data_IF_002393242196
#
_entry.id   IF_002393242196
#
_cell.length_a   1.000
_cell.length_b   1.000
_cell.length_c   1.000
_cell.angle_alpha   90.00
_cell.angle_beta   90.00
_cell.angle_gamma   90.00
#
_symmetry.space_group_name_H-M   'P 1'
#
loop_
_entity.id
_entity.type
_entity.pdbx_description
1 polymer ?
#
# COMPACT_ATOMS: atom_id res chain seq x y z
N UNK A 1 3.87 -7.32 -18.27
CA UNK A 1 3.33 -9.44 -17.64
C UNK A 1 5.17 -9.68 -17.18
N UNK A 2 4.34 -10.49 -16.15
CA UNK A 2 5.52 -11.34 -15.23
C UNK A 2 6.51 -12.47 -16.29
N UNK A 3 7.51 -12.46 -16.22
CA UNK A 3 8.91 -12.91 -16.50
C UNK A 3 9.22 -14.42 -15.69
N UNK A 4 10.33 -14.85 -16.16
CA UNK A 4 11.30 -16.04 -15.48
C UNK A 4 12.08 -16.13 -16.17
N UNK A 5 12.12 -15.97 -17.50
CA UNK A 5 13.49 -16.42 -18.55
C UNK A 5 14.60 -15.48 -18.44
N UNK A 6 15.50 -16.02 -18.88
CA UNK A 6 16.75 -15.15 -19.18
C UNK A 6 16.97 -14.64 -20.65
N UNK A 7 16.80 -13.34 -20.41
CA UNK A 7 16.67 -12.52 -21.86
C UNK A 7 17.46 -12.49 -22.86
N UNK A 8 17.04 -12.62 -24.15
CA UNK A 8 18.28 -12.84 -25.34
C UNK A 8 19.60 -11.71 -24.92
N UNK A 9 20.71 -11.71 -24.41
CA UNK A 9 21.71 -10.58 -24.72
C UNK A 9 21.60 -10.47 -26.21
N UNK A 10 21.42 -10.62 -27.00
CA UNK A 10 21.73 -10.01 -28.83
C UNK A 10 20.51 -9.14 -28.78
N UNK A 11 19.59 -9.37 -28.60
CA UNK A 11 17.76 -8.63 -28.57
C UNK A 11 17.82 -7.38 -27.51
N UNK A 12 18.12 -8.49 -26.25
CA UNK A 12 17.84 -6.90 -25.04
C UNK A 12 18.85 -7.37 -23.67
N UNK A 13 20.12 -6.35 -24.54
CA UNK A 13 21.58 -6.58 -23.98
C UNK A 13 21.42 -6.01 -22.27
N UNK A 14 20.50 -4.72 -22.24
CA UNK A 14 20.37 -4.07 -21.13
C UNK A 14 19.37 -4.80 -20.03
N UNK A 15 18.25 -5.66 -20.53
CA UNK A 15 16.94 -6.52 -19.66
C UNK A 15 18.36 -7.54 -19.16
N UNK A 16 18.94 -8.71 -19.94
CA UNK A 16 19.54 -9.62 -20.16
C UNK A 16 20.70 -8.60 -18.78
N UNK A 17 21.25 -8.33 -18.99
CA UNK A 17 22.34 -7.67 -17.96
C UNK A 17 21.69 -7.63 -16.77
N UNK A 18 20.50 -7.05 -16.28
CA UNK A 18 19.55 -6.78 -15.09
C UNK A 18 19.34 -7.82 -14.30
N UNK A 19 18.64 -9.11 -15.25
CA UNK A 19 18.59 -10.33 -14.86
C UNK A 19 19.44 -11.10 -14.44
N UNK A 20 20.28 -11.32 -14.90
CA UNK A 20 21.75 -12.02 -14.42
C UNK A 20 22.46 -11.56 -13.61
N UNK A 21 22.16 -9.83 -13.34
CA UNK A 21 22.58 -8.87 -11.59
C UNK A 21 22.04 -9.44 -10.70
N UNK A 22 20.92 -9.18 -10.76
CA UNK A 22 19.26 -8.78 -10.28
C UNK A 22 18.34 -10.40 -9.62
N UNK A 23 18.61 -10.72 -10.58
CA UNK A 23 17.20 -11.53 -10.72
C UNK A 23 17.59 -13.01 -10.67
N UNK A 24 19.20 -13.21 -10.85
CA UNK A 24 19.60 -14.64 -10.94
C UNK A 24 19.84 -15.20 -9.25
N UNK A 25 19.18 -16.34 -8.62
CA UNK A 25 19.28 -16.61 -7.19
C UNK A 25 20.51 -16.92 -7.11
N UNK A 26 21.34 -16.47 -6.15
CA UNK A 26 23.06 -16.88 -5.89
C UNK A 26 22.62 -17.68 -4.43
N UNK A 27 23.11 -18.71 -3.90
CA UNK A 27 23.08 -19.57 -2.53
C UNK A 27 23.83 -18.88 -2.03
N UNK A 28 24.18 -18.40 -0.43
CA UNK A 28 25.31 -18.02 0.74
C UNK A 28 25.08 -18.62 1.37
N UNK A 29 26.09 -18.50 2.14
CA UNK A 29 26.35 -19.38 3.30
C UNK A 29 25.35 -18.96 4.81
N UNK A 30 24.69 -18.37 4.49
CA UNK A 30 22.86 -18.34 5.48
C UNK A 30 22.11 -19.29 4.68
N UNK A 31 22.45 -20.01 3.39
CA UNK A 31 21.20 -20.90 3.15
C UNK A 31 21.27 -22.05 4.25
N UNK A 32 20.16 -22.11 5.09
CA UNK A 32 20.72 -23.28 6.23
C UNK A 32 20.33 -24.63 5.95
N UNK A 33 19.77 -24.84 4.53
CA UNK A 33 19.65 -26.35 4.32
C UNK A 33 19.90 -26.65 3.06
N UNK A 34 20.72 -27.03 2.93
CA UNK A 34 21.24 -27.97 1.41
C UNK A 34 20.43 -29.44 1.82
N UNK A 35 18.94 -29.36 1.23
CA UNK A 35 18.21 -30.98 1.97
C UNK A 35 19.03 -31.83 0.78
N UNK A 36 19.77 -32.77 1.13
CA UNK A 36 20.40 -33.45 -0.05
C UNK A 36 19.61 -34.76 -0.52
N UNK A 37 18.47 -34.75 0.23
CA UNK A 37 17.13 -35.96 -0.49
C UNK A 37 16.70 -35.04 -1.33
N UNK A 38 16.65 -33.73 -1.57
CA UNK A 38 15.57 -32.91 -2.58
C UNK A 38 16.22 -32.12 -3.73
N UNK A 39 17.83 -31.94 -3.21
CA UNK A 39 18.99 -31.38 -4.10
C UNK A 39 18.41 -29.64 -4.60
N UNK A 40 17.42 -29.47 -3.60
CA UNK A 40 16.72 -27.97 -3.52
C UNK A 40 17.34 -27.11 -2.28
N UNK A 41 17.78 -26.11 -2.70
CA UNK A 41 18.62 -24.93 -1.88
C UNK A 41 16.94 -24.28 -0.61
N UNK A 42 17.43 -24.05 0.07
CA UNK A 42 16.65 -23.26 1.02
C UNK A 42 15.35 -22.81 0.83
N UNK A 43 15.39 -22.22 -0.38
CA UNK A 43 14.22 -20.73 -0.84
C UNK A 43 13.83 -21.70 -1.79
N UNK A 44 13.41 -23.40 -2.09
CA UNK A 44 13.20 -24.11 -3.20
C UNK A 44 13.44 -23.70 -4.63
N UNK A 45 15.27 -23.49 -5.04
CA UNK A 45 15.20 -23.20 -6.05
C UNK A 45 16.39 -24.91 -6.28
N UNK A 46 16.50 -24.79 -7.62
CA UNK A 46 16.29 -24.41 -8.79
C UNK A 46 14.55 -25.03 -8.92
N UNK A 47 13.74 -23.97 -9.32
CA UNK A 47 11.93 -24.32 -9.73
C UNK A 47 12.07 -25.22 -10.76
N UNK A 48 10.96 -26.13 -10.64
CA UNK A 48 10.34 -26.80 -11.31
C UNK A 48 10.44 -26.16 -13.10
N UNK A 49 10.94 -26.97 -14.32
CA UNK A 49 10.31 -27.00 -15.37
C UNK A 49 9.07 -26.97 -15.68
N UNK A 50 8.48 -26.21 -16.68
CA UNK A 50 6.84 -26.25 -17.04
C UNK A 50 6.90 -25.91 -18.33
N UNK A 51 5.67 -25.86 -19.15
CA UNK A 51 5.40 -25.11 -20.33
C UNK A 51 4.62 -24.27 -20.39
N UNK A 52 3.86 -23.92 -19.37
CA UNK A 52 2.92 -22.83 -18.81
C UNK A 52 2.90 -22.76 -17.42
N UNK A 53 2.36 -21.32 -17.17
CA UNK A 53 2.00 -21.08 -16.38
C UNK A 53 0.92 -21.32 -15.57
N UNK A 54 0.87 -22.05 -14.33
CA UNK A 54 -0.68 -22.31 -14.08
C UNK A 54 -0.90 -22.48 -12.23
N UNK A 55 -1.66 -22.24 -11.99
CA UNK A 55 -1.85 -22.19 -10.17
C UNK A 55 -2.33 -23.72 -10.10
N UNK A 56 -1.45 -24.48 -9.34
CA UNK A 56 -2.10 -25.89 -8.90
C UNK A 56 -3.30 -25.77 -7.89
N UNK A 57 -3.88 -26.47 -7.75
CA UNK A 57 -5.18 -26.29 -6.29
C UNK A 57 -4.47 -26.22 -5.33
N UNK A 58 -3.30 -27.32 -5.40
CA UNK A 58 -3.32 -27.04 -3.74
C UNK A 58 -1.74 -26.24 -3.00
N UNK A 59 -1.31 -25.46 -3.96
CA UNK A 59 -0.17 -24.68 -4.13
C UNK A 59 -0.56 -23.18 -3.49
N UNK A 60 0.14 -22.64 -2.82
CA UNK A 60 -0.21 -21.52 -2.02
C UNK A 60 0.71 -20.27 -3.28
N UNK A 61 1.58 -20.71 -4.24
CA UNK A 61 1.87 -20.11 -5.36
C UNK A 61 1.78 -20.51 -6.57
N UNK A 62 2.06 -19.97 -7.33
CA UNK A 62 1.63 -19.78 -9.19
C UNK A 62 3.33 -20.98 -9.81
N UNK A 63 3.13 -21.40 -10.27
CA UNK A 63 4.32 -22.46 -11.29
C UNK A 63 4.17 -21.93 -12.38
N UNK A 64 5.53 -21.20 -12.44
CA UNK A 64 5.88 -20.16 -14.17
C UNK A 64 6.47 -21.27 -15.26
N UNK A 65 6.10 -20.74 -16.06
CA UNK A 65 6.31 -21.41 -17.42
C UNK A 65 8.09 -21.31 -17.33
N UNK A 66 8.14 -22.60 -16.91
CA UNK A 66 10.12 -22.28 -16.99
C UNK A 66 10.55 -23.42 -18.34
N UNK A 67 11.00 -22.98 -19.39
CA UNK A 67 11.05 -24.16 -20.29
C UNK A 67 12.79 -24.84 -20.60
N UNK A 68 13.91 -23.68 -20.12
CA UNK A 68 14.94 -23.93 -20.05
C UNK A 68 15.91 -24.20 -18.89
N UNK A 69 16.57 -24.72 -18.28
CA UNK A 69 17.31 -24.89 -17.41
C UNK A 69 17.84 -23.66 -16.47
N UNK A 70 18.40 -23.27 -17.13
CA UNK A 70 18.83 -21.62 -16.69
C UNK A 70 17.62 -20.82 -16.23
N UNK A 71 16.70 -20.90 -16.78
CA UNK A 71 15.19 -20.42 -16.06
C UNK A 71 14.50 -20.75 -14.63
N UNK A 72 15.37 -21.92 -14.78
CA UNK A 72 14.93 -21.98 -13.08
C UNK A 72 15.28 -21.64 -11.74
N UNK A 73 16.52 -21.29 -11.92
CA UNK A 73 17.21 -20.26 -11.17
C UNK A 73 17.02 -18.83 -11.30
N UNK A 74 15.95 -17.81 -12.38
CA UNK A 74 15.35 -17.37 -12.39
C UNK A 74 14.47 -16.57 -11.30
N UNK A 75 14.40 -15.40 -10.55
CA UNK A 75 13.19 -14.76 -9.61
C UNK A 75 12.63 -14.69 -10.71
N UNK A 76 11.22 -14.54 -10.75
CA UNK A 76 10.24 -13.97 -11.09
C UNK A 76 9.96 -12.26 -11.38
N UNK A 77 10.28 -11.59 -12.40
CA UNK A 77 10.23 -10.10 -12.71
C UNK A 77 9.17 -9.88 -13.34
N UNK A 78 9.33 -8.35 -13.19
CA UNK A 78 8.19 -7.54 -14.24
C UNK A 78 9.07 -6.63 -15.18
N UNK A 79 9.33 -7.07 -16.54
CA UNK A 79 10.90 -6.15 -17.26
C UNK A 79 10.55 -4.90 -17.14
N UNK A 80 9.88 -4.55 -17.28
CA UNK A 80 9.73 -2.32 -17.26
C UNK A 80 10.10 -1.81 -16.08
N UNK A 81 10.01 -2.58 -14.98
CA UNK A 81 9.78 -2.38 -13.58
C UNK A 81 11.51 -2.36 -13.46
N UNK A 82 11.65 -3.52 -13.76
CA UNK A 82 13.07 -4.13 -13.57
C UNK A 82 14.28 -3.15 -14.48
N UNK A 83 13.73 -2.39 -15.85
CA UNK A 83 14.63 -1.41 -16.26
C UNK A 83 14.66 0.00 -15.89
N UNK A 84 13.04 0.22 -14.75
CA UNK A 84 13.64 1.08 -14.29
C UNK A 84 14.18 1.61 -12.92
N UNK A 85 13.54 0.31 -12.19
CA UNK A 85 14.39 0.53 -10.95
C UNK A 85 15.37 -0.07 -10.89
N UNK A 86 16.30 -1.03 -12.02
CA UNK A 86 17.56 -1.34 -11.38
C UNK A 86 18.15 -2.03 -10.22
N UNK A 87 17.07 -3.07 -9.59
CA UNK A 87 17.34 -3.63 -8.56
C UNK A 87 16.53 -5.11 -8.17
N UNK A 88 16.49 -5.77 -7.24
CA UNK A 88 16.36 -6.99 -7.16
C UNK A 88 14.80 -6.83 -6.59
N UNK A 89 14.30 -7.30 -7.58
CA UNK A 89 12.47 -7.70 -7.36
C UNK A 89 12.24 -8.60 -7.65
N UNK A 90 10.73 -9.09 -6.69
CA UNK A 90 10.46 -10.49 -7.06
C UNK A 90 9.12 -10.35 -7.01
N UNK A 91 8.46 -10.10 -8.53
CA UNK A 91 7.36 -9.93 -8.83
C UNK A 91 6.44 -11.79 -8.92
N UNK A 92 5.25 -11.46 -8.54
CA UNK A 92 4.53 -12.66 -8.12
C UNK A 92 3.11 -12.60 -8.67
N UNK A 93 2.23 -13.26 -9.42
CA UNK A 93 0.88 -13.96 -9.19
C UNK A 93 0.66 -14.22 -7.88
N UNK A 94 -0.31 -13.80 -7.12
CA UNK A 94 -0.61 -14.44 -6.08
C UNK A 94 -2.61 -14.93 -6.03
N UNK A 95 -2.29 -15.93 -5.34
CA UNK A 95 -3.24 -16.88 -5.26
C UNK A 95 -4.40 -16.42 -3.73
N UNK A 96 -5.59 -16.19 -3.45
CA UNK A 96 -6.12 -15.75 -2.58
C UNK A 96 -5.55 -16.15 -0.91
N UNK A 97 -5.57 -17.81 -1.30
CA UNK A 97 -4.77 -18.54 0.24
C UNK A 97 -3.23 -18.08 0.41
N UNK A 98 -2.75 -17.75 -0.70
CA UNK A 98 -1.01 -17.04 -0.72
C UNK A 98 -1.16 -16.23 -0.41
N UNK A 99 -1.79 -15.17 -1.04
CA UNK A 99 -2.09 -13.31 -0.24
C UNK A 99 -2.16 -13.25 1.22
N UNK A 100 -3.23 -13.93 1.51
CA UNK A 100 -3.87 -14.33 3.25
C UNK A 100 -2.51 -14.81 3.85
N UNK A 101 -2.16 -15.73 3.34
CA UNK A 101 -0.73 -16.22 4.47
C UNK A 101 0.07 -15.27 4.50
N UNK A 102 0.67 -14.79 3.32
CA UNK A 102 1.36 -13.80 2.88
C UNK A 102 1.07 -12.39 4.07
N UNK A 103 0.16 -11.60 4.14
CA UNK A 103 -0.62 -10.79 5.12
C UNK A 103 -0.37 -11.05 6.31
N UNK A 104 -1.14 -12.06 7.05
CA UNK A 104 -0.82 -12.65 8.62
C UNK A 104 0.55 -12.81 8.94
N UNK A 105 1.45 -12.99 7.76
CA UNK A 105 3.00 -13.47 8.50
C UNK A 105 3.58 -11.90 8.58
N UNK A 106 3.21 -10.87 7.79
CA UNK A 106 3.33 -9.59 8.14
C UNK A 106 2.98 -8.88 8.98
N UNK A 107 1.73 -9.19 9.42
CA UNK A 107 0.68 -8.48 10.35
C UNK A 107 0.85 -9.00 11.43
N UNK A 108 1.25 -10.40 11.74
CA UNK A 108 1.97 -11.58 13.44
C UNK A 108 3.14 -11.52 12.92
N UNK A 109 4.03 -10.59 12.34
CA UNK A 109 5.46 -10.32 12.72
C UNK A 109 5.89 -9.98 13.94
N UNK A 110 6.77 -10.37 14.78
CA UNK A 110 7.16 -10.42 16.15
C UNK A 110 7.86 -9.11 15.99
N UNK A 111 7.43 -8.26 16.93
CA UNK A 111 8.30 -7.22 17.04
C UNK A 111 9.38 -7.38 18.28
N UNK A 112 10.20 -6.19 18.68
CA UNK A 112 11.28 -6.36 19.30
C UNK A 112 11.09 -6.64 20.52
N UNK A 113 10.95 -7.54 21.03
CA UNK A 113 10.22 -7.50 22.74
C UNK A 113 11.43 -7.49 23.84
N UNK A 114 12.71 -6.67 23.50
CA UNK A 114 13.68 -6.63 24.63
C UNK A 114 12.86 -6.10 25.74
N UNK A 115 11.90 -5.25 25.86
CA UNK A 115 11.52 -4.96 27.29
C UNK A 115 10.53 -5.78 27.63
N UNK A 116 10.24 -6.82 27.11
CA UNK A 116 9.28 -8.37 27.90
C UNK A 116 9.81 -9.43 27.88
N UNK A 117 10.01 -10.67 28.46
CA UNK A 117 10.05 -12.00 28.10
C UNK A 117 8.41 -12.43 28.03
N UNK A 118 8.44 -12.66 27.09
CA UNK A 118 7.10 -13.43 26.96
C UNK A 118 7.30 -14.93 26.54
N UNK A 119 6.67 -16.20 26.91
CA UNK A 119 6.72 -17.21 26.87
C UNK A 119 6.22 -18.13 26.60
N UNK A 120 5.79 -17.21 25.30
CA UNK A 120 4.75 -18.14 24.32
C UNK A 120 5.43 -18.79 23.21
N UNK A 121 4.72 -19.94 22.66
CA UNK A 121 5.34 -20.56 21.52
C UNK A 121 4.49 -20.42 20.57
N UNK A 122 3.56 -19.86 20.35
CA UNK A 122 2.91 -19.41 19.02
C UNK A 122 3.40 -18.07 18.73
N UNK A 123 3.72 -18.01 17.64
CA UNK A 123 4.10 -16.49 17.12
C UNK A 123 2.56 -15.70 17.09
N UNK A 124 1.83 -16.20 17.04
CA UNK A 124 0.47 -15.41 16.90
C UNK A 124 0.05 -14.89 17.90
N UNK A 125 0.11 -15.92 18.93
CA UNK A 125 -0.20 -15.15 20.77
C UNK A 125 0.88 -14.54 21.01
N UNK A 126 1.91 -14.59 20.85
CA UNK A 126 3.13 -13.87 20.89
C UNK A 126 2.43 -12.57 20.33
N UNK A 127 2.45 -12.69 19.12
CA UNK A 127 2.29 -11.32 18.85
C UNK A 127 0.92 -10.13 19.18
N UNK A 128 -0.05 -10.95 19.67
CA UNK A 128 -1.14 -10.41 19.89
C UNK A 128 -0.57 -10.04 21.51
N UNK A 129 -0.46 -10.85 22.08
CA UNK A 129 0.37 -10.21 23.83
C UNK A 129 0.94 -9.13 23.55
N UNK A 130 2.29 -9.44 22.65
CA UNK A 130 3.50 -8.49 22.78
C UNK A 130 2.86 -7.01 21.65
N UNK A 131 1.84 -6.72 21.25
CA UNK A 131 2.01 -6.31 20.27
C UNK A 131 2.04 -4.74 20.92
N UNK A 132 3.09 -3.59 20.19
CA UNK A 132 3.05 -2.41 20.92
C UNK A 132 1.80 -1.80 19.86
N UNK A 133 0.93 -0.58 20.83
CA UNK A 133 -0.09 0.15 20.46
C UNK A 133 0.65 1.64 20.38
N UNK A 134 0.51 2.34 19.11
CA UNK A 134 0.82 3.12 18.86
C UNK A 134 -0.05 4.29 19.89
N UNK A 135 0.81 5.40 19.89
CA UNK A 135 -0.33 6.87 20.52
C UNK A 135 -1.73 6.94 20.45
N UNK A 136 -1.98 6.93 19.02
CA UNK A 136 -3.04 7.51 18.48
C UNK A 136 -3.66 6.33 18.64
N UNK A 137 -3.63 4.62 18.19
CA UNK A 137 -4.19 3.88 18.19
C UNK A 137 -5.06 3.59 20.07
N UNK A 138 -3.72 4.05 20.89
CA UNK A 138 -4.17 3.85 22.74
C UNK A 138 -5.24 4.31 22.82
N UNK A 139 -4.97 6.04 22.49
CA UNK A 139 -6.22 7.40 22.01
C UNK A 139 -8.07 6.75 21.67
N UNK A 140 -7.89 6.35 20.30
CA UNK A 140 -9.09 5.58 19.75
C UNK A 140 -9.51 5.03 20.78
N UNK A 141 -8.88 3.81 20.96
CA UNK A 141 -9.33 2.51 21.96
C UNK A 141 -9.59 2.97 23.32
N UNK A 142 -9.03 3.87 24.10
CA UNK A 142 -9.83 4.57 25.18
C UNK A 142 -10.77 5.12 25.04
N UNK A 143 -10.86 5.89 23.90
CA UNK A 143 -11.93 6.74 23.94
C UNK A 143 -12.90 5.80 23.19
N UNK A 144 -13.08 4.51 22.93
CA UNK A 144 -14.00 3.67 22.31
C UNK A 144 -14.78 4.28 20.90
N UNK A 145 -13.26 4.87 20.39
CA UNK A 145 -13.85 5.05 19.27
C UNK A 145 -13.68 4.04 18.21
N UNK A 146 -14.33 3.41 16.90
CA UNK A 146 -14.38 2.67 16.19
C UNK A 146 -12.79 2.62 15.33
N UNK A 147 -11.95 1.70 15.71
CA UNK A 147 -10.39 1.89 15.09
C UNK A 147 -10.29 1.92 13.29
N UNK A 148 -11.57 1.64 12.97
CA UNK A 148 -12.04 1.26 11.19
C UNK A 148 -12.95 1.67 10.74
N UNK A 149 -13.64 2.56 10.30
CA UNK A 149 -14.97 2.75 10.16
C UNK A 149 -14.42 3.53 8.56
N UNK A 150 -14.55 2.22 7.38
CA UNK A 150 -14.92 2.74 6.05
C UNK A 150 -16.43 3.65 5.77
N UNK A 151 -16.33 4.83 5.60
CA UNK A 151 -17.61 5.15 5.35
C UNK A 151 -17.26 6.53 4.65
N UNK A 152 -17.93 6.38 3.68
CA UNK A 152 -17.60 7.65 2.23
C UNK A 152 -18.06 9.04 3.60
N UNK A 153 -18.65 8.48 4.42
CA UNK A 153 -19.19 9.97 5.55
C UNK A 153 -17.72 10.68 6.17
N UNK A 154 -17.25 11.90 5.96
CA UNK A 154 -16.31 12.44 6.63
C UNK A 154 -16.85 12.55 7.64
N UNK A 155 -16.06 12.56 8.72
CA UNK A 155 -16.68 12.73 10.45
C UNK A 155 -15.91 14.05 10.97
N UNK A 156 -16.12 15.43 10.74
CA UNK A 156 -15.01 16.29 11.40
C UNK A 156 -15.26 16.04 12.77
N UNK A 157 -13.97 15.82 13.75
CA UNK A 157 -13.85 16.34 14.78
C UNK A 157 -13.05 17.43 15.00
N UNK A 158 -13.60 18.43 15.51
CA UNK A 158 -13.15 19.66 15.99
C UNK A 158 -11.81 19.47 17.14
N UNK A 159 -11.08 18.81 16.42
CA UNK A 159 -9.64 18.93 17.37
C UNK A 159 -9.48 20.22 18.71
N UNK A 160 -9.53 21.31 17.96
CA UNK A 160 -9.06 22.75 18.49
C UNK A 160 -10.33 23.53 19.75
N UNK A 161 -10.00 23.65 20.97
CA UNK A 161 -10.90 24.33 21.46
C UNK A 161 -11.60 25.61 20.67
N UNK A 162 -12.85 26.21 20.62
CA UNK A 162 -13.27 27.15 19.68
C UNK A 162 -12.67 28.43 20.14
N UNK A 163 -12.01 28.56 21.16
CA UNK A 163 -11.18 30.10 21.39
C UNK A 163 -10.59 30.15 20.47
N UNK A 164 -9.56 29.01 20.19
CA UNK A 164 -8.29 28.75 19.29
C UNK A 164 -8.40 28.53 17.68
N UNK A 165 -9.88 28.32 17.50
CA UNK A 165 -9.64 28.20 15.77
C UNK A 165 -9.84 28.79 14.83
N UNK A 166 -9.15 28.32 13.93
CA UNK A 166 -8.62 29.58 13.05
C UNK A 166 -10.08 29.68 12.68
N UNK A 167 -10.44 30.95 11.59
CA UNK A 167 -11.60 31.22 10.97
C UNK A 167 -11.05 31.97 9.71
N UNK A 168 -11.93 31.06 8.63
CA UNK A 168 -11.45 31.54 7.09
C UNK A 168 -12.50 32.69 6.82
N UNK A 169 -11.69 33.37 5.91
CA UNK A 169 -12.15 34.78 5.05
C UNK A 169 -13.88 34.03 4.32
N UNK A 170 -14.67 34.59 4.10
CA UNK A 170 -15.63 34.56 3.08
C UNK A 170 -15.04 35.43 1.73
N UNK A 171 -15.96 34.11 0.67
CA UNK A 171 -15.06 34.44 -0.27
C UNK A 171 -16.05 36.14 -0.95
N UNK A 172 -15.12 36.47 -1.53
CA UNK A 172 -15.73 37.99 -1.92
C UNK A 172 -17.10 37.91 -2.57
N UNK A 173 -17.43 37.12 -3.24
CA UNK A 173 -18.67 37.75 -3.92
C UNK A 173 -20.31 37.90 -2.37
N UNK A 174 -19.86 36.80 -1.60
CA UNK A 174 -20.97 36.50 -0.07
C UNK A 174 -20.23 38.29 0.43
N UNK A 175 -18.93 38.20 0.73
CA UNK A 175 -18.75 39.55 1.51
C UNK A 175 -19.41 41.03 0.65
N UNK A 176 -19.14 40.92 -0.77
CA UNK A 176 -19.97 42.56 -1.33
C UNK A 176 -21.69 42.26 -0.90
N UNK A 177 -22.56 41.18 -0.96
CA UNK A 177 -23.56 41.19 -0.19
C UNK A 177 -23.81 41.55 1.03
N UNK A 178 -22.49 41.79 2.20
CA UNK A 178 -22.82 41.68 3.30
C UNK A 178 -22.67 43.27 3.49
N UNK A 179 -21.93 44.47 2.44
CA UNK A 179 -22.53 45.78 2.15
C UNK A 179 -23.67 46.48 2.54
N UNK A 180 -24.04 46.82 3.48
CA UNK A 180 -24.57 47.95 3.81
C UNK A 180 -25.43 48.26 4.96
N UNK A 181 -25.81 46.81 5.89
CA UNK A 181 -26.49 46.99 7.20
C UNK A 181 -25.42 46.58 8.29
N UNK A 182 -24.60 47.48 9.09
CA UNK A 182 -24.43 47.65 10.29
C UNK A 182 -25.14 46.73 11.36
N UNK A 183 -25.39 45.46 10.95
CA UNK A 183 -25.75 44.12 12.10
C UNK A 183 -24.54 43.37 12.12
N UNK A 184 -24.00 43.44 13.55
CA UNK A 184 -22.70 42.82 13.92
C UNK A 184 -23.10 41.22 13.68
N UNK A 185 -24.13 40.88 13.36
CA UNK A 185 -24.16 38.83 12.93
C UNK A 185 -23.88 38.84 11.29
N UNK A 186 -23.23 39.59 10.74
CA UNK A 186 -22.47 39.08 9.39
C UNK A 186 -21.18 39.30 9.78
N UNK A 187 -20.20 38.52 10.07
CA UNK A 187 -18.81 38.73 10.29
C UNK A 187 -18.14 38.59 9.13
N UNK A 188 -16.96 38.73 8.11
CA UNK A 188 -16.83 38.37 7.80
C UNK A 188 -15.86 36.96 7.11
N UNK A 189 -16.24 36.25 8.29
CA UNK A 189 -15.59 35.15 8.30
C UNK A 189 -16.63 33.81 8.61
N UNK A 190 -15.96 33.13 8.21
CA UNK A 190 -16.85 31.74 8.64
C UNK A 190 -16.87 31.28 9.98
N UNK A 191 -17.88 30.77 10.54
CA UNK A 191 -18.07 30.51 11.71
C UNK A 191 -17.33 29.64 12.33
N UNK A 192 -17.28 28.44 11.67
CA UNK A 192 -16.25 27.14 11.25
C UNK A 192 -15.76 26.76 10.07
N UNK A 193 -14.85 25.70 10.24
CA UNK A 193 -14.24 25.16 8.97
C UNK A 193 -15.31 23.99 8.34
N UNK A 194 -16.34 23.72 9.12
CA UNK A 194 -17.38 22.96 9.14
C UNK A 194 -18.57 23.49 8.14
N UNK A 195 -18.76 24.85 8.15
CA UNK A 195 -19.90 25.35 7.58
C UNK A 195 -19.58 25.60 6.37
N UNK A 196 -17.70 26.26 6.01
CA UNK A 196 -17.50 26.64 5.13
C UNK A 196 -16.88 25.29 3.79
N UNK A 197 -16.93 23.99 4.66
CA UNK A 197 -16.93 22.87 3.53
C UNK A 197 -18.65 22.43 3.28
N UNK A 198 -19.51 22.76 3.83
CA UNK A 198 -20.89 22.68 3.81
C UNK A 198 -21.33 23.59 2.42
N UNK A 199 -20.78 24.67 2.47
CA UNK A 199 -21.12 25.91 1.72
C UNK A 199 -20.35 25.72 0.82
N UNK A 200 -19.87 24.34 0.08
CA UNK A 200 -19.38 24.19 -1.35
C UNK A 200 -20.56 23.98 -2.12
N UNK A 201 -20.22 24.86 -3.17
CA UNK A 201 -21.53 24.39 -4.56
C UNK A 201 -22.02 23.22 -4.59
N UNK A 202 -23.58 22.63 -3.99
CA UNK A 202 -24.48 21.33 -4.25
C UNK A 202 -24.94 21.69 -5.70
N UNK A 203 -23.98 21.98 -6.45
CA UNK A 203 -24.66 21.70 -8.37
C UNK A 203 -24.61 20.67 -8.18
N UNK A 204 -25.18 19.79 -8.98
CA UNK A 204 -25.57 18.62 -9.47
C UNK A 204 -24.95 17.91 -10.49
N UNK A 205 -24.31 19.08 -10.56
CA UNK A 205 -22.88 17.70 -11.92
C UNK A 205 -21.48 17.87 -11.55
N UNK A 206 -21.37 18.03 -10.06
CA UNK A 206 -20.54 17.94 -9.10
C UNK A 206 -20.44 16.46 -8.10
N UNK A 207 -21.77 16.11 -7.63
CA UNK A 207 -21.92 14.63 -7.38
C UNK A 207 -21.95 13.68 -8.33
N UNK A 208 -21.91 13.76 -9.97
CA UNK A 208 -21.59 12.82 -10.68
C UNK A 208 -20.19 13.35 -11.13
N UNK A 209 -19.56 13.93 -11.36
CA UNK A 209 -17.92 14.19 -11.69
C UNK A 209 -17.20 13.40 -10.63
N UNK A 210 -16.24 12.73 -11.71
CA UNK A 210 -15.07 12.21 -10.70
C UNK A 210 -13.83 12.79 -10.58
N UNK A 211 -12.86 12.90 -9.29
CA UNK A 211 -11.99 13.60 -9.83
C UNK A 211 -10.94 14.02 -10.38
N UNK A 212 -11.01 13.01 -10.91
CA UNK A 212 -9.76 13.05 -12.52
C UNK A 212 -10.80 13.94 -13.97
N UNK A 213 -12.04 13.63 -13.99
CA UNK A 213 -13.05 14.24 -14.68
C UNK A 213 -12.97 15.81 -14.88
N UNK A 214 -12.85 16.59 -13.68
CA UNK A 214 -12.96 17.61 -12.63
C UNK A 214 -11.44 18.53 -12.92
N UNK A 215 -10.74 18.05 -13.23
CA UNK A 215 -9.58 18.75 -13.80
C UNK A 215 -9.28 18.67 -15.34
N UNK A 216 -9.72 17.79 -16.00
CA UNK A 216 -10.13 17.79 -17.33
C UNK A 216 -11.27 19.15 -17.72
N UNK A 217 -12.79 18.96 -17.30
CA UNK A 217 -13.25 19.89 -17.72
C UNK A 217 -13.50 20.98 -16.99
N UNK A 218 -12.61 21.53 -16.04
CA UNK A 218 -12.97 22.49 -15.01
C UNK A 218 -11.31 23.20 -14.86
N UNK A 219 -10.80 24.91 -15.62
CA UNK A 219 -9.76 25.38 -15.25
C UNK A 219 -9.67 26.10 -14.56
N UNK A 220 -8.93 26.12 -13.61
CA UNK A 220 -9.16 27.17 -11.83
C UNK A 220 -8.24 28.63 -12.90
N UNK A 221 -9.35 29.91 -12.68
CA UNK A 221 -8.96 30.76 -13.27
C UNK A 221 -8.57 31.39 -11.95
N UNK A 222 -7.30 31.89 -12.03
CA UNK A 222 -6.61 33.00 -10.81
C UNK A 222 -7.44 34.10 -11.49
N UNK A 223 -7.86 34.78 -10.47
CA UNK A 223 -7.99 36.24 -10.53
C UNK A 223 -6.73 37.23 -9.87
#
# INVERSE_FOLDING_TARGET
MIQVDVPNPLIEPDLHHLVITFQKYHCNHRCRTYDSTDKQYSKGFPQPLSERTYCSSNNLRYVYCRTKQEDQIIIPYHPETLLIWRGHINFQYITTNGFVKYITKYVTKSEPSELFDISEEDSYKKHITARRLGTMELIILLLQYPLMRCSILVLYLPSVPSEFRYRFVKPIYLLTEIGDDNNDNKLPYWDDAIDKYFDCSDHPNFHLITYPNYFHDYTIRFK
#
